data_IF_015098408491
#
_entry.id   IF_015098408491
#
_cell.length_a   1.000
_cell.length_b   1.000
_cell.length_c   1.000
_cell.angle_alpha   90.00
_cell.angle_beta   90.00
_cell.angle_gamma   90.00
#
_symmetry.space_group_name_H-M   'P 1'
#
loop_
_entity.id
_entity.type
_entity.pdbx_description
1 polymer ?
#
# COMPACT_ATOMS: atom_id res chain seq x y z
N UNK A 1 10.16 -10.46 5.49
CA UNK A 1 11.44 -10.33 4.00
C UNK A 1 12.71 -10.85 4.57
N UNK A 2 13.27 -12.19 4.23
CA UNK A 2 14.25 -12.73 4.19
C UNK A 2 15.09 -11.66 3.74
N UNK A 3 16.72 -11.51 4.34
CA UNK A 3 17.84 -10.60 3.33
C UNK A 3 17.75 -10.90 2.28
N UNK A 4 18.03 -12.02 1.74
CA UNK A 4 18.02 -12.57 0.39
C UNK A 4 16.84 -11.32 -0.74
N UNK A 5 15.56 -11.66 -0.06
CA UNK A 5 14.37 -10.62 -0.65
C UNK A 5 14.70 -9.26 -0.98
N UNK A 6 14.96 -8.89 0.28
CA UNK A 6 15.39 -7.52 0.64
C UNK A 6 16.56 -6.76 -0.18
N UNK A 7 17.39 -7.51 -0.57
CA UNK A 7 18.40 -6.91 -1.41
C UNK A 7 18.27 -7.28 -2.83
N UNK A 8 17.54 -8.19 -3.23
CA UNK A 8 16.95 -7.90 -4.84
C UNK A 8 15.51 -6.85 -4.55
N UNK A 9 15.57 -6.24 -4.00
CA UNK A 9 14.70 -5.11 -4.00
C UNK A 9 15.47 -3.61 -3.81
N UNK A 10 16.83 -3.63 -2.70
CA UNK A 10 17.58 -2.83 -2.98
C UNK A 10 18.57 -2.11 -4.88
N UNK A 11 18.31 -3.49 -5.60
CA UNK A 11 18.76 -3.39 -6.90
C UNK A 11 17.98 -2.92 -7.84
N UNK A 12 16.34 -3.08 -7.37
CA UNK A 12 15.25 -2.50 -8.23
C UNK A 12 14.15 -2.75 -8.02
N UNK A 13 13.46 -3.49 -9.09
CA UNK A 13 12.01 -4.48 -8.95
C UNK A 13 12.42 -5.91 -9.41
N UNK A 14 12.66 -6.65 -8.59
CA UNK A 14 12.89 -7.90 -8.87
C UNK A 14 12.37 -8.55 -10.14
N UNK A 15 12.92 -9.22 -11.03
CA UNK A 15 12.58 -9.78 -11.88
C UNK A 15 11.50 -11.47 -11.74
N UNK A 16 11.17 -11.87 -12.38
CA UNK A 16 10.21 -13.38 -11.83
C UNK A 16 9.13 -12.83 -10.77
N UNK A 17 8.73 -11.73 -10.70
CA UNK A 17 7.18 -11.62 -9.59
C UNK A 17 6.13 -12.23 -10.78
N UNK A 18 5.01 -12.40 -10.02
CA UNK A 18 3.90 -13.26 -10.17
C UNK A 18 3.17 -12.29 -11.62
N UNK A 19 2.79 -12.69 -12.94
CA UNK A 19 1.98 -11.70 -13.57
C UNK A 19 0.99 -10.90 -13.13
N UNK A 20 0.82 -11.45 -11.65
CA UNK A 20 -0.75 -10.14 -11.12
C UNK A 20 -0.13 -9.72 -10.32
N UNK A 21 1.54 -8.96 -10.25
CA UNK A 21 1.94 -8.27 -9.25
C UNK A 21 2.90 -7.68 -10.18
N UNK A 22 2.56 -5.90 -10.11
CA UNK A 22 3.65 -4.86 -10.76
C UNK A 22 3.93 -4.68 -9.43
N UNK A 23 5.59 -4.15 -9.86
CA UNK A 23 6.60 -3.62 -9.23
C UNK A 23 7.29 -2.17 -9.70
N UNK A 24 7.31 -0.95 -9.27
CA UNK A 24 7.96 -0.19 -9.88
C UNK A 24 8.49 0.86 -8.40
N UNK A 25 9.48 1.57 -9.13
CA UNK A 25 10.18 2.57 -8.14
C UNK A 25 9.45 3.89 -8.12
N UNK A 26 9.35 4.47 -7.16
CA UNK A 26 9.11 6.00 -6.77
C UNK A 26 9.67 6.83 -6.30
N UNK A 27 8.92 8.21 -5.96
CA UNK A 27 9.25 9.09 -4.91
C UNK A 27 8.60 9.97 -4.62
N UNK A 28 8.63 10.11 -3.48
CA UNK A 28 7.58 11.35 -2.52
C UNK A 28 8.17 11.19 -1.44
N UNK A 29 6.89 11.79 -0.34
CA UNK A 29 6.37 12.52 0.83
C UNK A 29 6.32 11.35 1.84
N UNK A 30 6.51 11.46 2.69
CA UNK A 30 5.68 10.40 3.61
C UNK A 30 3.91 10.68 3.58
N UNK A 31 3.69 12.17 3.69
CA UNK A 31 2.11 12.48 3.38
C UNK A 31 1.44 11.62 2.09
N UNK A 32 2.53 11.47 1.06
CA UNK A 32 2.30 10.59 -0.47
C UNK A 32 1.92 9.33 0.06
N UNK A 33 3.05 8.97 0.72
CA UNK A 33 2.75 7.37 1.48
C UNK A 33 1.72 6.88 2.05
N UNK A 34 1.30 8.14 3.09
CA UNK A 34 -0.19 7.70 3.68
C UNK A 34 -1.20 8.21 3.06
N UNK A 35 -1.40 8.90 1.89
CA UNK A 35 -2.18 8.90 0.89
C UNK A 35 -2.08 7.39 0.47
N UNK A 36 -1.49 6.90 0.28
CA UNK A 36 -1.47 5.33 -0.81
C UNK A 36 -2.23 3.90 -0.01
N UNK A 37 -1.89 4.74 1.34
CA UNK A 37 -2.22 3.67 2.42
C UNK A 37 -2.03 2.10 2.02
N UNK A 38 -0.78 2.02 1.41
CA UNK A 38 -0.13 0.92 1.27
C UNK A 38 0.86 0.65 2.14
N UNK A 39 1.67 -0.70 2.18
CA UNK A 39 3.00 -0.74 2.77
C UNK A 39 4.41 -0.41 0.87
N UNK A 40 4.70 0.08 1.31
CA UNK A 40 6.00 0.00 0.79
C UNK A 40 7.97 0.04 1.35
N UNK A 41 8.65 -0.04 0.72
CA UNK A 41 10.36 -0.39 1.24
C UNK A 41 10.72 0.85 0.54
N UNK A 42 11.14 1.42 1.92
CA UNK A 42 11.48 2.56 1.85
C UNK A 42 13.41 2.44 1.47
N UNK A 43 13.54 2.85 0.62
CA UNK A 43 15.50 2.99 1.10
C UNK A 43 16.56 4.04 1.88
N UNK A 44 16.39 3.56 2.84
CA UNK A 44 17.14 4.13 3.82
C UNK A 44 18.92 4.22 3.71
N UNK A 45 19.70 5.44 3.53
CA UNK A 45 21.01 5.52 3.62
C UNK A 45 21.40 5.88 5.13
N UNK A 46 22.10 4.83 5.08
CA UNK A 46 22.88 4.77 6.34
C UNK A 46 24.19 4.41 6.18
N UNK A 47 25.02 5.20 6.95
CA UNK A 47 26.73 4.96 6.16
C UNK A 47 27.38 4.90 4.83
N UNK A 48 26.75 5.38 4.05
CA UNK A 48 27.17 5.07 2.40
C UNK A 48 25.74 4.21 1.88
N UNK A 49 25.44 3.36 2.85
CA UNK A 49 24.77 1.96 1.81
C UNK A 49 23.08 2.30 2.02
N UNK A 50 22.45 1.41 1.19
CA UNK A 50 21.30 1.41 1.14
C UNK A 50 20.61 0.53 1.76
N UNK A 51 19.66 0.65 2.80
CA UNK A 51 18.89 -0.44 3.20
C UNK A 51 17.57 -0.21 3.25
N UNK A 52 16.38 -0.98 2.25
CA UNK A 52 15.32 -1.27 1.79
C UNK A 52 14.81 -1.93 3.52
N UNK A 53 13.87 -1.00 4.18
CA UNK A 53 12.84 -1.25 4.86
C UNK A 53 11.31 -1.43 4.88
N UNK A 54 10.86 -2.18 5.04
CA UNK A 54 8.96 -2.15 5.10
C UNK A 54 8.80 -1.13 5.73
N UNK A 55 8.21 -0.03 5.38
CA UNK A 55 7.20 0.44 6.17
C UNK A 55 5.32 0.32 6.35
N UNK A 56 5.38 -0.33 7.40
CA UNK A 56 4.39 -1.04 7.47
C UNK A 56 2.80 -0.18 8.10
N UNK A 57 3.17 1.03 8.87
CA UNK A 57 2.67 2.01 9.40
C UNK A 57 3.01 3.29 9.21
N UNK A 58 2.41 4.84 8.94
CA UNK A 58 2.44 5.64 9.15
C UNK A 58 1.13 6.67 9.51
N UNK A 59 2.07 7.50 10.65
CA UNK A 59 1.14 8.20 10.90
C UNK A 59 1.29 10.13 10.84
N UNK A 60 1.07 10.59 12.15
CA UNK A 60 1.77 12.12 11.85
C UNK A 60 2.57 12.66 12.10
N UNK A 61 3.44 12.05 12.90
CA UNK A 61 4.82 11.51 14.01
C UNK A 61 5.37 10.78 14.23
N UNK A 62 4.86 9.58 13.29
CA UNK A 62 5.24 8.42 13.69
C UNK A 62 5.10 7.55 12.87
N UNK A 63 6.47 6.59 12.24
CA UNK A 63 6.20 5.64 11.79
C UNK A 63 6.61 4.25 12.00
N UNK A 64 5.77 3.34 11.61
CA UNK A 64 6.16 1.50 12.18
C UNK A 64 7.04 0.88 10.86
N UNK A 65 8.17 0.14 11.09
CA UNK A 65 9.12 -0.17 10.46
C UNK A 65 9.03 -1.78 10.77
N UNK A 66 9.07 -2.41 9.50
CA UNK A 66 9.18 -3.89 9.61
C UNK A 66 10.92 -4.28 8.93
N UNK A 67 11.39 -4.38 10.32
CA UNK A 67 12.91 -5.43 9.98
C UNK A 67 12.81 -6.87 9.71
N UNK A 68 13.78 -7.51 9.34
CA UNK A 68 14.14 -8.60 9.37
C UNK A 68 13.71 -9.84 10.83
N UNK A 69 14.29 -8.64 11.91
CA UNK A 69 13.42 -9.49 13.27
C UNK A 69 13.02 -8.66 14.25
N UNK A 70 12.48 -7.65 13.74
CA UNK A 70 11.21 -7.17 14.98
C UNK A 70 10.63 -6.02 13.81
N UNK A 71 9.42 -5.36 14.37
CA UNK A 71 8.95 -4.42 14.17
C UNK A 71 9.54 -3.19 15.27
N UNK A 72 9.55 -1.74 14.71
CA UNK A 72 10.42 -0.74 15.79
C UNK A 72 9.22 0.43 14.76
N UNK A 73 8.89 1.08 16.16
CA UNK A 73 8.24 2.58 15.59
C UNK A 73 9.01 3.65 16.16
N UNK A 74 9.28 4.94 14.92
CA UNK A 74 10.39 5.51 15.26
C UNK A 74 9.59 7.06 15.17
N UNK A 75 9.93 8.36 15.46
CA UNK A 75 9.67 9.47 14.52
C UNK A 75 10.12 9.62 13.74
N UNK A 76 8.70 10.43 12.61
CA UNK A 76 9.06 10.52 11.11
C UNK A 76 10.14 11.76 11.25
N UNK A 77 10.46 12.32 12.03
CA UNK A 77 11.50 13.60 12.23
C UNK A 77 12.88 12.97 11.97
N UNK A 78 13.15 11.79 12.70
CA UNK A 78 14.65 10.89 12.78
C UNK A 78 14.83 10.14 11.74
N UNK A 79 13.41 9.66 11.48
CA UNK A 79 13.49 8.29 9.79
C UNK A 79 13.64 9.40 8.35
N UNK A 80 13.46 11.07 8.92
CA UNK A 80 13.53 11.60 7.74
C UNK A 80 15.10 11.60 6.69
N UNK A 81 15.87 11.78 8.02
CA UNK A 81 17.39 11.89 8.07
C UNK A 81 18.20 11.23 7.54
N UNK A 82 17.16 9.68 7.42
CA UNK A 82 18.00 8.49 6.51
C UNK A 82 16.93 8.39 5.21
N UNK A 83 15.87 9.11 5.01
CA UNK A 83 15.61 8.37 4.08
C UNK A 83 15.04 10.05 2.71
N UNK A 84 15.40 9.65 1.56
CA UNK A 84 15.85 10.86 0.16
C UNK A 84 14.02 10.93 -0.13
N UNK A 85 13.28 10.11 -0.01
CA UNK A 85 12.15 10.05 -0.72
C UNK A 85 12.03 8.85 -1.31
N UNK A 86 12.71 7.58 -1.71
CA UNK A 86 12.79 7.28 -3.00
C UNK A 86 12.51 5.91 -1.79
N UNK A 87 11.36 4.70 -3.18
CA UNK A 87 10.74 3.88 -2.51
C UNK A 87 10.92 2.78 -3.66
N UNK A 88 10.41 1.49 -3.48
CA UNK A 88 9.76 0.49 -3.83
C UNK A 88 8.21 0.21 -3.47
N UNK A 89 7.37 0.09 -4.38
CA UNK A 89 5.95 -0.12 -3.96
C UNK A 89 5.54 -1.44 -5.21
N UNK A 90 4.54 -2.54 -4.34
CA UNK A 90 4.19 -3.88 -5.12
C UNK A 90 2.87 -3.84 -4.57
N UNK A 91 1.72 -3.94 -6.13
CA UNK A 91 0.61 -4.20 -5.48
C UNK A 91 0.23 -5.15 -6.74
N UNK A 92 -0.98 -5.85 -6.18
CA UNK A 92 -1.68 -6.50 -7.26
C UNK A 92 -2.78 -6.04 -8.04
N UNK A 93 -2.32 -6.41 -9.30
CA UNK A 93 -3.69 -6.30 -10.66
C UNK A 93 -4.06 -7.93 -10.87
N UNK A 94 -5.30 -7.33 -11.95
CA UNK A 94 -5.86 -8.32 -12.73
C UNK A 94 -4.40 -9.09 -13.71
N UNK A 95 -4.46 -10.51 -14.31
CA UNK A 95 -3.93 -11.04 -14.56
C UNK A 95 -3.36 -10.32 -16.03
N UNK A 96 -2.61 -10.14 -16.65
CA UNK A 96 -2.59 -9.27 -17.78
C UNK A 96 -2.97 -7.56 -18.08
N UNK A 97 -2.98 -7.58 -16.98
CA UNK A 97 -3.13 -5.44 -17.23
C UNK A 97 -1.58 -5.14 -17.60
N UNK A 98 -1.49 -4.32 -18.50
CA UNK A 98 -0.93 -3.26 -19.05
C UNK A 98 -0.01 -2.89 -18.33
N UNK A 99 1.16 -2.32 -18.77
CA UNK A 99 2.28 -1.56 -18.17
C UNK A 99 1.47 0.25 -17.93
N UNK A 100 1.15 0.74 -19.04
CA UNK A 100 -0.13 1.43 -18.96
C UNK A 100 -1.45 1.67 -19.64
N UNK A 101 -2.69 2.32 -18.96
CA UNK A 101 -3.86 2.39 -19.65
C UNK A 101 -4.38 3.45 -20.07
N UNK A 102 -5.35 4.32 -20.94
CA UNK A 102 -5.40 5.31 -21.39
C UNK A 102 -6.22 4.95 -22.25
N UNK A 103 -6.52 6.60 -23.15
CA UNK A 103 -8.17 6.79 -23.70
C UNK A 103 -7.78 5.90 -24.79
N UNK A 104 -9.14 5.53 -25.30
CA UNK A 104 -9.91 4.59 -26.15
C UNK A 104 -9.02 3.04 -25.72
N UNK A 105 -8.63 2.73 -24.73
CA UNK A 105 -8.34 1.64 -24.79
C UNK A 105 -9.67 0.63 -23.73
N UNK A 106 -9.35 -0.31 -23.86
CA UNK A 106 -10.98 -1.16 -23.70
C UNK A 106 -10.65 -2.77 -22.50
N UNK A 107 -11.94 -3.21 -21.83
CA UNK A 107 -12.06 -4.50 -22.03
C UNK A 107 -11.81 -4.42 -20.11
N UNK A 108 -10.96 -5.67 -19.60
CA UNK A 108 -11.35 -6.37 -18.08
C UNK A 108 -10.66 -4.89 -17.14
N UNK A 109 -9.20 -4.53 -18.14
CA UNK A 109 -8.42 -3.32 -17.46
C UNK A 109 -9.42 -2.32 -16.80
N UNK A 110 -9.86 -1.63 -17.60
CA UNK A 110 -10.84 -0.90 -17.81
C UNK A 110 -11.97 -0.77 -16.62
N UNK A 111 -12.86 -1.37 -16.53
CA UNK A 111 -13.82 -1.99 -15.62
C UNK A 111 -13.16 -2.02 -13.78
N UNK A 112 -11.76 -3.03 -14.15
CA UNK A 112 -10.91 -2.99 -12.37
C UNK A 112 -10.55 -1.53 -12.20
N UNK A 113 -10.05 -0.66 -13.38
CA UNK A 113 -10.27 1.19 -12.86
C UNK A 113 -11.54 1.72 -12.29
N UNK A 114 -12.72 1.06 -13.51
CA UNK A 114 -13.49 2.00 -12.77
C UNK A 114 -14.19 1.54 -11.68
N UNK A 115 -14.21 0.30 -11.15
CA UNK A 115 -14.75 0.29 -9.73
C UNK A 115 -13.73 0.85 -8.85
N UNK A 116 -12.59 0.94 -8.99
CA UNK A 116 -11.59 1.46 -7.98
C UNK A 116 -11.83 3.56 -7.90
N UNK A 117 -12.16 3.72 -8.87
CA UNK A 117 -12.73 4.99 -9.03
C UNK A 117 -14.08 5.78 -8.47
N UNK A 118 -15.23 4.85 -8.72
CA UNK A 118 -15.96 5.03 -7.99
C UNK A 118 -15.82 4.73 -6.54
N UNK A 119 -15.46 4.06 -5.72
CA UNK A 119 -14.92 3.93 -4.72
C UNK A 119 -14.32 5.07 -4.29
N UNK A 120 -12.69 5.68 -5.23
CA UNK A 120 -12.63 6.33 -4.86
C UNK A 120 -12.64 7.71 -4.85
N UNK A 121 -14.12 8.27 -5.35
CA UNK A 121 -14.36 9.16 -5.63
C UNK A 121 -15.63 9.28 -4.78
N UNK A 122 -16.28 8.33 -4.03
CA UNK A 122 -17.33 8.24 -3.54
C UNK A 122 -18.45 8.59 -4.57
N UNK A 123 -18.10 8.41 -5.60
CA UNK A 123 -19.19 8.66 -7.05
C UNK A 123 -19.76 7.15 -7.33
N UNK A 124 -20.49 6.66 -6.40
CA UNK A 124 -21.12 5.45 -6.70
C UNK A 124 -22.33 6.02 -7.63
N UNK A 125 -22.09 6.14 -9.29
CA UNK A 125 -23.26 6.39 -10.14
C UNK A 125 -23.55 7.36 -9.98
N UNK A 126 -22.69 8.23 -10.30
CA UNK A 126 -23.12 9.75 -10.80
C UNK A 126 -22.96 9.52 -12.64
N UNK A 127 -23.92 8.71 -12.83
CA UNK A 127 -24.06 8.56 -14.23
C UNK A 127 -23.88 10.21 -14.24
N UNK A 128 -22.66 10.39 -15.51
CA UNK A 128 -22.50 11.39 -16.56
C UNK A 128 -23.89 11.12 -17.28
N UNK A 129 -24.34 12.25 -17.50
CA UNK A 129 -25.75 11.91 -18.56
C UNK A 129 -25.19 11.63 -20.27
N UNK A 130 -24.26 10.94 -20.09
CA UNK A 130 -23.67 10.73 -21.56
C UNK A 130 -23.07 8.87 -21.38
N UNK A 131 -22.86 8.30 -20.38
CA UNK A 131 -22.95 7.03 -20.37
C UNK A 131 -24.27 5.97 -20.41
N UNK A 132 -24.55 5.66 -21.65
CA UNK A 132 -25.67 4.82 -21.51
C UNK A 132 -25.42 3.20 -20.80
N UNK A 133 -25.72 3.17 -19.58
CA UNK A 133 -25.37 1.88 -18.93
C UNK A 133 -26.14 0.32 -19.62
N UNK A 134 -26.78 0.80 -20.32
CA UNK A 134 -27.56 -0.18 -21.61
C UNK A 134 -26.32 -0.63 -22.76
N UNK A 135 -25.29 -0.18 -22.26
CA UNK A 135 -23.93 -0.18 -23.23
C UNK A 135 -22.85 -1.23 -22.87
N UNK A 136 -22.71 -1.86 -22.87
CA UNK A 136 -21.56 -2.70 -22.56
C UNK A 136 -20.37 -2.47 -22.87
N UNK A 137 -20.18 -1.91 -24.46
CA UNK A 137 -19.12 -1.48 -24.93
C UNK A 137 -18.18 -0.33 -24.52
N UNK A 138 -19.36 0.66 -24.03
CA UNK A 138 -18.91 2.21 -23.72
C UNK A 138 -18.47 2.54 -22.03
N UNK A 139 -19.27 1.36 -21.49
CA UNK A 139 -18.68 0.94 -20.04
C UNK A 139 -17.67 0.21 -19.76
N UNK A 140 -17.11 -0.73 -20.74
CA UNK A 140 -15.75 -1.28 -20.70
C UNK A 140 -14.38 -0.79 -21.77
N UNK A 141 -14.99 0.95 -22.49
CA UNK A 141 -14.02 1.73 -22.61
C UNK A 141 -13.21 3.18 -21.99
N UNK A 142 -12.11 3.26 -22.03
CA UNK A 142 -11.76 4.36 -21.18
C UNK A 142 -12.06 5.50 -22.01
N UNK A 143 -12.82 5.93 -21.89
CA UNK A 143 -13.54 7.44 -22.56
C UNK A 143 -12.76 8.79 -21.75
N UNK A 144 -13.11 10.30 -22.18
CA UNK A 144 -12.93 11.35 -22.34
C UNK A 144 -13.71 11.70 -20.34
N UNK A 145 -14.64 10.99 -19.98
CA UNK A 145 -15.16 11.40 -18.88
C UNK A 145 -14.16 10.34 -17.36
N UNK A 146 -13.98 9.21 -18.07
CA UNK A 146 -12.80 8.24 -17.51
C UNK A 146 -11.65 9.06 -16.75
N UNK A 147 -11.36 9.52 -18.16
CA UNK A 147 -9.82 10.13 -18.13
C UNK A 147 -9.82 10.92 -17.08
N UNK A 148 -11.12 12.31 -16.90
CA UNK A 148 -10.63 13.04 -15.77
C UNK A 148 -11.27 13.15 -14.71
N UNK A 149 -11.88 11.76 -14.21
CA UNK A 149 -11.63 11.34 -13.35
C UNK A 149 -10.49 10.54 -12.78
N UNK A 150 -9.76 9.74 -13.75
CA UNK A 150 -8.14 9.52 -13.53
C UNK A 150 -7.30 10.70 -12.87
N UNK A 151 -7.67 11.97 -13.60
CA UNK A 151 -7.03 13.40 -13.34
C UNK A 151 -7.28 13.96 -11.80
N UNK A 152 -9.10 13.53 -11.28
CA UNK A 152 -9.25 13.89 -10.25
C UNK A 152 -8.25 13.01 -8.94
N UNK A 153 -8.28 12.02 -9.50
CA UNK A 153 -7.67 10.62 -8.39
C UNK A 153 -6.43 11.38 -8.52
N UNK A 154 -5.60 11.70 -9.66
CA UNK A 154 -4.47 11.96 -9.56
C UNK A 154 -3.96 12.96 -8.38
N UNK A 155 -4.58 14.33 -9.02
CA UNK A 155 -4.31 15.40 -8.05
C UNK A 155 -4.55 15.24 -6.84
N UNK A 156 -5.75 14.48 -6.61
CA UNK A 156 -6.26 14.05 -5.11
C UNK A 156 -4.80 13.59 -4.57
N UNK A 157 -4.22 12.55 -4.95
CA UNK A 157 -2.63 11.78 -4.31
C UNK A 157 -1.97 12.95 -4.35
N UNK A 158 -1.56 13.58 -5.03
CA UNK A 158 -0.02 14.35 -5.72
C UNK A 158 0.43 13.86 -6.52
N UNK A 159 -0.33 13.06 -7.68
CA UNK A 159 0.80 12.63 -8.89
C UNK A 159 0.42 13.13 -10.46
N UNK A 160 0.92 13.11 -11.01
CA UNK A 160 1.11 14.09 -12.05
C UNK A 160 -0.28 13.66 -12.79
N UNK A 161 -1.03 14.94 -13.29
CA UNK A 161 -2.44 14.41 -13.57
C UNK A 161 -2.66 14.77 -15.08
N UNK A 162 -2.14 13.69 -15.60
CA UNK A 162 -2.04 13.25 -17.07
C UNK A 162 -3.17 12.59 -17.60
N UNK A 163 -4.13 12.09 -16.89
CA UNK A 163 -4.89 11.28 -17.25
C UNK A 163 -4.79 9.66 -17.57
N UNK A 164 -3.31 9.29 -17.54
CA UNK A 164 -2.89 7.62 -17.95
C UNK A 164 -2.44 7.13 -16.23
N UNK A 165 -3.13 6.01 -16.63
CA UNK A 165 -3.30 4.69 -15.59
C UNK A 165 -1.78 3.81 -15.42
N UNK A 166 -0.88 4.60 -15.27
CA UNK A 166 0.89 4.30 -15.08
C UNK A 166 1.02 3.31 -13.85
N UNK A 167 2.64 2.93 -13.58
CA UNK A 167 2.69 2.31 -12.26
C UNK A 167 2.28 2.78 -10.78
N UNK A 168 2.32 4.21 -10.73
CA UNK A 168 1.99 4.97 -9.52
C UNK A 168 1.07 5.22 -9.52
N UNK A 169 -0.40 5.69 -10.65
CA UNK A 169 -1.74 5.25 -10.64
C UNK A 169 -2.01 4.41 -10.40
N UNK A 170 -1.75 3.40 -10.92
CA UNK A 170 -2.44 1.91 -10.18
C UNK A 170 -2.01 1.97 -8.84
N UNK A 171 -1.01 1.86 -8.43
CA UNK A 171 -0.44 1.75 -7.01
C UNK A 171 -2.04 2.92 -6.03
N UNK A 172 -1.93 4.01 -6.58
CA UNK A 172 -3.10 4.94 -5.79
C UNK A 172 -4.65 4.00 -6.24
N UNK A 173 -4.74 3.60 -7.56
CA UNK A 173 -6.46 2.46 -7.20
C UNK A 173 -6.00 1.67 -6.37
N UNK A 174 -4.93 0.87 -6.18
CA UNK A 174 -4.31 -0.57 -5.10
C UNK A 174 -5.06 0.01 -4.22
N UNK A 175 -5.13 1.15 -3.20
CA UNK A 175 -5.65 1.76 -1.77
C UNK A 175 -6.97 1.43 -2.08
N UNK A 176 -8.16 1.38 -3.27
CA UNK A 176 -9.41 0.95 -3.13
C UNK A 176 -9.68 -0.32 -3.14
N UNK A 177 -8.83 -1.30 -3.43
CA UNK A 177 -9.14 -2.73 -3.92
C UNK A 177 -9.12 -3.87 -2.54
N UNK A 178 -10.19 -4.61 -3.04
CA UNK A 178 -10.63 -6.08 -2.15
C UNK A 178 -8.99 -6.46 -1.03
N UNK A 179 -8.34 -6.02 -0.30
CA UNK A 179 -7.43 -7.10 0.13
C UNK A 179 -6.20 -6.23 0.30
N UNK A 180 -5.22 -7.29 0.70
CA UNK A 180 -4.07 -7.13 0.61
C UNK A 180 -3.29 -6.65 1.57
N UNK A 181 -2.45 -5.88 2.18
CA UNK A 181 -1.62 -5.67 3.34
C UNK A 181 -2.01 -4.02 2.94
N UNK A 182 -2.96 -3.11 4.61
CA UNK A 182 -2.91 -1.89 4.22
C UNK A 182 -1.42 -1.25 5.61
N UNK A 183 -1.25 -0.03 5.47
CA UNK A 183 -0.92 0.98 6.14
C UNK A 183 -1.58 0.56 7.81
N UNK A 184 -0.98 0.20 8.72
CA UNK A 184 -1.58 -0.15 10.17
C UNK A 184 -1.29 1.77 10.89
N UNK A 185 -2.19 2.07 11.33
CA UNK A 185 -2.26 3.06 12.11
C UNK A 185 -1.20 2.94 13.07
N UNK A 186 0.07 3.50 13.42
CA UNK A 186 0.86 3.38 14.81
C UNK A 186 0.50 3.43 16.20
N UNK A 187 -0.16 3.97 16.21
CA UNK A 187 -1.39 4.08 17.60
C UNK A 187 -2.10 2.74 17.85
N UNK A 188 -2.72 1.93 16.81
CA UNK A 188 -2.82 0.48 17.13
C UNK A 188 -1.90 -0.19 16.87
N UNK A 189 -0.85 -0.34 16.42
CA UNK A 189 0.08 -0.99 16.60
C UNK A 189 0.76 -1.34 18.09
N UNK A 190 0.49 -0.08 18.59
CA UNK A 190 1.50 -0.36 20.33
C UNK A 190 0.52 -1.32 20.73
N UNK A 191 -0.81 -1.43 21.01
CA UNK A 191 -1.72 -2.34 21.94
C UNK A 191 -1.59 -3.53 21.58
N UNK A 192 -1.29 -4.27 19.97
CA UNK A 192 -0.96 -5.39 20.08
C UNK A 192 0.06 -5.62 20.89
N UNK A 193 1.69 -5.19 21.43
CA UNK A 193 2.41 -5.74 21.51
C UNK A 193 2.27 -6.03 23.16
N UNK A 194 1.66 -4.86 23.70
CA UNK A 194 1.26 -4.79 25.07
C UNK A 194 0.29 -6.12 25.87
N UNK A 195 -0.52 -6.50 24.84
CA UNK A 195 -1.21 -7.55 25.16
C UNK A 195 -0.57 -9.21 25.44
N UNK A 196 0.34 -9.22 24.40
CA UNK A 196 1.39 -10.62 24.35
C UNK A 196 2.10 -10.53 25.44
N UNK A 197 2.22 -9.46 26.32
CA UNK A 197 3.28 -10.00 28.09
C UNK A 197 2.23 -10.66 28.94
N UNK A 198 0.85 -10.50 28.58
CA UNK A 198 -0.30 -10.83 30.00
C UNK A 198 -0.12 -11.97 30.29
N UNK A 199 0.05 -13.45 29.11
CA UNK A 199 -0.39 -14.61 29.51
C UNK A 199 0.92 -15.07 29.66
N UNK A 200 1.37 -15.64 30.66
CA UNK A 200 2.29 -16.60 32.07
C UNK A 200 2.80 -16.07 33.00
N UNK A 201 1.89 -16.60 33.66
CA UNK A 201 1.78 -16.19 35.48
C UNK A 201 1.45 -16.58 36.09
N UNK A 202 0.39 -17.92 36.33
CA UNK A 202 -0.46 -18.73 37.16
C UNK A 202 0.09 -20.12 37.65
N UNK A 203 1.37 -20.20 38.64
CA UNK A 203 2.22 -21.67 39.24
C UNK A 203 2.71 -21.35 39.83
N UNK A 204 2.55 -21.58 41.10
CA UNK A 204 3.03 -21.90 42.06
C UNK A 204 1.83 -22.89 43.34
N UNK A 205 2.02 -24.18 43.71
CA UNK A 205 0.70 -24.67 44.15
C UNK A 205 1.81 -24.76 45.61
N UNK A 206 0.93 -25.14 46.76
CA UNK A 206 1.27 -25.52 47.76
C UNK A 206 0.80 -26.53 48.81
N UNK A 207 0.93 -27.55 48.73
CA UNK A 207 0.58 -28.52 49.62
C UNK A 207 0.77 -28.31 50.96
N UNK A 208 -0.46 -28.49 51.95
CA UNK A 208 -0.22 -28.83 53.32
C UNK A 208 -1.17 -30.12 53.85
N UNK A 209 -0.51 -30.76 54.25
CA UNK A 209 -1.45 -32.17 54.92
C UNK A 209 -2.46 -31.46 56.15
N UNK A 210 -2.87 -32.13 56.64
CA UNK A 210 -3.74 -31.69 58.08
C UNK A 210 -4.67 -33.20 58.38
N UNK A 211 -4.14 -34.41 58.86
CA UNK A 211 -4.77 -35.35 59.84
C UNK A 211 -5.37 -34.42 61.32
N UNK A 212 -6.35 -35.46 61.59
CA UNK A 212 -6.70 -35.39 62.99
C UNK A 212 -7.89 -34.76 63.66
N UNK A 213 -8.71 -35.64 63.01
CA UNK A 213 -10.24 -36.18 64.74
C UNK A 213 -10.74 -36.46 64.20
#
# INVERSE_FOLDING_TARGET
>A
LDLDEALRFEQGCPVGLPDQVVCFRGSGSFSKLRQFGRPVLLLLRIEGKVVPVLLAGIDRDRARLELAEAAVVVERETLRSFWSGEYRALYRVPAGFPSTVRLHDQGEVVMWIRERLDIALGEAAVVVDEIDEANPEQIATFDLAMERRVRDLQENHGLLADGIVGPETGFALSRYADGGPKLVPVNQAIGESADSGRANGAGTGEDQANEAR
#
